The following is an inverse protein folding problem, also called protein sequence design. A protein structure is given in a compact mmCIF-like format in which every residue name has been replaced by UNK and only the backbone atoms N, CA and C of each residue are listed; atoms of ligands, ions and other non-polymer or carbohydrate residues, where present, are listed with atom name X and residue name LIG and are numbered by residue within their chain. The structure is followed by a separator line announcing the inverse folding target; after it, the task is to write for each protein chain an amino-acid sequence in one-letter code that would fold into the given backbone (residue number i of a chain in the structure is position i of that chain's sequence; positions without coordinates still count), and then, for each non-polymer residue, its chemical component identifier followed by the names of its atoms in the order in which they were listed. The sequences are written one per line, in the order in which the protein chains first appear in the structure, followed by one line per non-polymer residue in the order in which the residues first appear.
data_IF_612258958840
#
_entry.id   IF_612258958840
#
_cell.length_a   1.000
_cell.length_b   1.000
_cell.length_c   1.000
_cell.angle_alpha   90.00
_cell.angle_beta   90.00
_cell.angle_gamma   90.00
#
_symmetry.space_group_name_H-M   'P 1'
#
loop_
_entity.id
_entity.type
_entity.pdbx_description
1 polymer ?
#
# COMPACT_ATOMS: atom_id res chain seq x y z
N UNK A 1 -11.47 -15.79 -30.97
CA UNK A 1 -10.35 -14.74 -29.91
C UNK A 1 -11.11 -14.14 -28.80
N UNK A 2 -12.29 -14.65 -28.44
CA UNK A 2 -13.21 -14.73 -26.88
C UNK A 2 -12.58 -15.87 -26.43
N UNK A 3 -12.03 -17.08 -26.30
CA UNK A 3 -11.77 -17.89 -25.55
C UNK A 3 -10.51 -17.59 -24.29
N UNK A 4 -9.82 -16.51 -24.81
CA UNK A 4 -8.74 -15.86 -24.22
C UNK A 4 -9.02 -14.88 -22.67
N UNK A 5 -9.76 -14.10 -22.86
CA UNK A 5 -9.88 -12.88 -21.55
C UNK A 5 -11.05 -14.38 -20.83
N UNK A 6 -12.00 -14.83 -20.83
CA UNK A 6 -12.89 -15.23 -19.85
C UNK A 6 -11.00 -16.37 -19.22
N UNK A 7 -10.23 -16.90 -20.14
CA UNK A 7 -9.35 -17.70 -19.50
C UNK A 7 -8.59 -16.85 -18.35
N UNK A 8 -8.50 -15.64 -18.56
CA UNK A 8 -7.62 -14.75 -18.09
C UNK A 8 -8.22 -14.29 -16.70
N UNK A 9 -9.65 -13.92 -16.98
CA UNK A 9 -10.35 -13.41 -15.99
C UNK A 9 -10.66 -14.81 -14.44
N UNK A 10 -11.03 -15.80 -15.28
CA UNK A 10 -10.93 -17.28 -14.57
C UNK A 10 -9.31 -16.99 -13.61
N UNK A 11 -8.58 -17.17 -14.29
CA UNK A 11 -6.66 -17.07 -13.37
C UNK A 11 -6.57 -16.17 -12.45
N UNK A 12 -6.97 -15.01 -12.75
CA UNK A 12 -7.23 -14.11 -11.74
C UNK A 12 -8.08 -14.36 -10.36
N UNK A 13 -8.92 -14.76 -10.96
CA UNK A 13 -10.03 -14.53 -9.39
C UNK A 13 -9.44 -16.27 -9.05
N UNK A 14 -8.97 -17.15 -9.28
CA UNK A 14 -8.18 -18.53 -8.47
C UNK A 14 -6.98 -17.43 -8.01
N UNK A 15 -6.17 -16.86 -8.15
CA UNK A 15 -5.60 -16.15 -7.55
C UNK A 15 -5.98 -15.53 -6.24
N UNK A 16 -6.64 -14.64 -6.39
CA UNK A 16 -7.26 -14.08 -5.24
C UNK A 16 -8.06 -14.92 -4.18
N UNK A 17 -8.89 -15.76 -4.82
CA UNK A 17 -9.20 -17.07 -3.73
C UNK A 17 -8.03 -17.41 -2.97
N UNK A 18 -6.57 -18.16 -3.92
CA UNK A 18 -5.30 -18.37 -3.22
C UNK A 18 -5.16 -17.41 -2.10
N UNK A 19 -4.75 -16.18 -2.55
CA UNK A 19 -4.44 -15.16 -1.32
C UNK A 19 -5.41 -15.15 -0.39
N UNK A 20 -6.66 -15.35 -0.65
CA UNK A 20 -7.60 -14.54 0.41
C UNK A 20 -7.12 -16.13 1.68
N UNK A 21 -7.46 -17.09 0.98
CA UNK A 21 -6.80 -18.99 1.96
C UNK A 21 -5.25 -18.57 2.42
N UNK A 22 -4.36 -18.58 1.61
CA UNK A 22 -2.90 -18.22 2.01
C UNK A 22 -2.67 -16.81 2.99
N UNK A 23 -3.43 -15.80 3.26
CA UNK A 23 -3.30 -14.64 4.16
C UNK A 23 -3.99 -15.32 5.26
N UNK A 24 -5.13 -15.84 5.24
CA UNK A 24 -5.61 -16.61 6.57
C UNK A 24 -6.60 -15.23 7.09
N UNK A 25 -7.15 -15.29 8.15
CA UNK A 25 -8.08 -14.52 9.05
C UNK A 25 -7.45 -13.22 10.13
N UNK A 26 -5.76 -13.89 10.28
CA UNK A 26 -5.43 -12.49 11.19
C UNK A 26 -5.00 -11.26 9.94
N UNK A 27 -4.17 -11.90 8.74
CA UNK A 27 -3.83 -10.77 7.70
C UNK A 27 -5.03 -10.48 6.99
N UNK A 28 -5.94 -10.82 7.26
CA UNK A 28 -7.44 -10.55 6.09
C UNK A 28 -8.20 -9.57 7.19
N UNK A 29 -8.20 -10.18 8.34
CA UNK A 29 -9.04 -8.92 8.81
C UNK A 29 -8.20 -7.73 9.35
N UNK A 30 -7.00 -7.41 9.43
CA UNK A 30 -5.72 -6.87 9.30
C UNK A 30 -5.89 -5.88 8.44
N UNK A 31 -6.39 -6.25 7.19
CA UNK A 31 -6.46 -5.54 6.09
C UNK A 31 -7.81 -4.67 5.80
N UNK A 32 -8.86 -5.51 6.52
CA UNK A 32 -9.94 -5.19 6.21
C UNK A 32 -10.37 -4.17 7.18
N UNK A 33 -9.60 -3.92 8.09
CA UNK A 33 -9.50 -2.37 9.11
C UNK A 33 -9.37 -1.02 8.70
N UNK A 34 -10.38 -0.33 8.15
CA UNK A 34 -10.37 0.80 7.93
C UNK A 34 -8.88 1.89 8.10
N UNK A 35 -8.96 1.63 9.59
CA UNK A 35 -7.79 2.24 10.09
C UNK A 35 -6.05 2.03 9.68
N UNK A 36 -5.78 0.80 9.32
CA UNK A 36 -5.03 0.02 8.85
C UNK A 36 -4.24 1.31 7.61
N UNK A 37 -2.98 1.44 7.66
CA UNK A 37 -2.39 1.91 6.55
C UNK A 37 -0.95 0.78 6.53
N UNK A 38 -0.77 0.32 7.04
CA UNK A 38 0.61 -0.33 6.52
C UNK A 38 0.54 -1.97 7.34
N UNK A 39 0.57 -3.18 6.71
CA UNK A 39 1.19 -4.46 7.06
C UNK A 39 2.42 -4.94 6.63
N UNK A 40 3.29 -5.63 6.96
CA UNK A 40 4.37 -5.63 7.00
C UNK A 40 4.89 -7.24 7.80
N UNK A 41 5.29 -7.84 6.55
CA UNK A 41 6.38 -9.31 7.28
C UNK A 41 7.43 -9.40 7.22
N UNK A 42 8.25 -9.19 8.10
CA UNK A 42 9.80 -9.46 8.29
C UNK A 42 10.21 -10.24 8.37
N UNK A 43 11.90 -11.16 7.76
CA UNK A 43 12.64 -11.69 7.57
C UNK A 43 12.32 -13.13 9.15
N UNK A 44 12.37 -12.25 10.01
CA UNK A 44 11.93 -13.09 11.54
C UNK A 44 10.95 -13.66 11.64
N UNK A 45 9.52 -13.59 10.41
CA UNK A 45 8.61 -14.31 10.34
C UNK A 45 7.31 -13.35 11.04
N UNK A 46 7.29 -12.42 11.70
CA UNK A 46 6.67 -11.30 12.52
C UNK A 46 5.62 -10.65 11.89
N UNK A 47 4.83 -10.15 11.71
CA UNK A 47 3.38 -9.42 11.33
C UNK A 47 3.39 -8.31 11.98
N UNK A 48 3.63 -6.88 11.25
CA UNK A 48 3.67 -5.91 11.92
C UNK A 48 2.41 -5.05 11.19
N UNK A 49 1.60 -4.64 11.86
CA UNK A 49 0.34 -3.40 11.61
C UNK A 49 0.73 -2.00 12.44
N UNK A 50 0.33 -1.21 11.39
CA UNK A 50 0.70 0.02 11.52
C UNK A 50 -0.51 0.55 11.51
N UNK A 51 -1.51 1.19 12.29
CA UNK A 51 -2.98 1.84 12.22
C UNK A 51 -2.59 3.53 12.38
N UNK A 52 -3.91 4.19 11.68
CA UNK A 52 -3.74 5.18 11.69
C UNK A 52 -3.73 6.34 13.20
N UNK A 53 -2.54 7.08 13.49
CA UNK A 53 -2.31 7.57 14.69
C UNK A 53 -2.09 6.57 15.62
N UNK A 54 -1.64 5.16 15.50
CA UNK A 54 -1.48 4.77 16.23
C UNK A 54 0.49 4.13 16.08
N UNK A 55 0.81 3.65 17.48
CA UNK A 55 2.49 3.14 17.13
C UNK A 55 2.09 1.96 16.01
N UNK A 56 3.02 1.57 15.35
CA UNK A 56 3.30 0.21 15.06
C UNK A 56 3.39 -0.71 15.83
N UNK A 57 2.39 -2.16 15.85
CA UNK A 57 2.12 -3.15 16.67
C UNK A 57 2.51 -4.33 15.82
N UNK A 58 3.28 -5.38 16.72
CA UNK A 58 3.25 -7.20 16.21
C UNK A 58 2.24 -7.74 16.54
N UNK A 59 1.30 -7.87 15.58
CA UNK A 59 -0.08 -8.88 15.82
C UNK A 59 0.05 -10.30 15.69
N UNK A 60 1.36 -10.68 14.97
CA UNK A 60 1.31 -12.54 15.04
C UNK A 60 2.59 -12.68 14.11
N UNK A 61 2.62 -13.71 14.13
CA UNK A 61 3.64 -14.27 13.21
C UNK A 61 2.97 -15.48 11.93
N UNK A 62 3.65 -14.76 10.46
CA UNK A 62 3.83 -15.89 9.42
C UNK A 62 4.83 -16.93 9.28
N UNK A 63 4.69 -17.94 8.71
CA UNK A 63 5.51 -18.69 8.07
C UNK A 63 6.62 -18.79 6.93
N UNK A 64 7.67 -19.05 6.50
CA UNK A 64 8.47 -17.77 5.47
C UNK A 64 7.86 -18.63 4.27
N UNK A 65 7.28 -20.11 4.31
CA UNK A 65 6.51 -20.75 3.38
C UNK A 65 4.83 -20.31 3.12
N UNK A 66 4.55 -19.82 3.84
CA UNK A 66 3.17 -18.90 3.39
C UNK A 66 3.50 -17.86 2.96
N UNK A 67 4.55 -16.73 3.64
CA UNK A 67 4.95 -15.37 2.83
C UNK A 67 5.27 -15.64 1.57
N UNK A 68 6.44 -17.05 1.15
CA UNK A 68 6.49 -17.20 -0.12
C UNK A 68 5.50 -17.48 -1.19
N UNK A 69 4.41 -18.23 -0.49
CA UNK A 69 3.62 -18.38 -0.80
C UNK A 69 2.44 -17.65 -1.44
N UNK A 70 2.28 -15.92 -0.84
CA UNK A 70 1.41 -15.28 -1.01
C UNK A 70 2.09 -14.18 -2.28
N UNK A 71 3.45 -14.09 -1.87
CA UNK A 71 4.75 -13.39 -2.82
C UNK A 71 4.48 -14.06 -4.28
N UNK A 72 4.77 -15.64 -4.28
CA UNK A 72 4.56 -15.82 -5.51
C UNK A 72 3.28 -16.07 -6.82
N UNK A 73 1.90 -15.81 -5.74
CA UNK A 73 0.48 -15.58 -5.82
C UNK A 73 0.18 -14.42 -6.40
N UNK A 74 0.50 -13.48 -5.73
CA UNK A 74 0.89 -11.94 -6.06
C UNK A 74 1.42 -11.92 -7.72
N UNK A 75 3.00 -12.43 -7.69
CA UNK A 75 3.49 -12.39 -9.19
C UNK A 75 2.88 -12.42 -10.17
N UNK A 76 2.07 -13.91 -9.84
CA UNK A 76 1.46 -14.47 -10.48
C UNK A 76 0.28 -14.07 -11.24
N UNK A 77 -0.71 -13.64 -10.23
CA UNK A 77 -1.51 -12.08 -11.19
C UNK A 77 -1.17 -11.44 -11.84
N UNK A 78 -0.26 -10.72 -11.65
CA UNK A 78 0.52 -10.33 -12.57
C UNK A 78 1.55 -10.59 -13.53
N UNK A 79 1.71 -11.72 -14.05
CA UNK A 79 1.60 -12.24 -14.95
C UNK A 79 3.35 -11.71 -15.13
N UNK A 80 3.76 -11.90 -13.94
CA UNK A 80 5.35 -12.19 -13.48
C UNK A 80 5.65 -12.91 -12.71
N UNK A 81 7.69 -13.57 -12.70
CA UNK A 81 7.98 -14.59 -11.94
C UNK A 81 8.72 -14.32 -11.25
N UNK A 82 8.82 -14.66 -9.73
CA UNK A 82 9.83 -14.33 -8.82
C UNK A 82 10.50 -15.59 -8.04
N UNK A 83 12.08 -15.43 -8.92
CA UNK A 83 13.00 -16.37 -8.90
C UNK A 83 14.24 -15.82 -7.99
N UNK A 84 15.59 -16.69 -7.62
CA UNK A 84 16.48 -16.29 -7.09
C UNK A 84 17.27 -15.42 -8.48
N UNK A 85 17.38 -15.22 -9.92
CA UNK A 85 17.65 -13.99 -10.24
C UNK A 85 17.07 -12.64 -10.26
N UNK A 86 15.76 -13.52 -10.08
CA UNK A 86 14.87 -11.95 -9.75
C UNK A 86 13.84 -11.92 -8.61
N UNK A 87 14.23 -11.47 -7.32
CA UNK A 87 13.84 -12.20 -6.05
C UNK A 87 13.05 -10.89 -5.56
N UNK A 88 12.54 -9.93 -5.90
CA UNK A 88 11.66 -8.66 -5.94
C UNK A 88 10.62 -8.67 -7.01
N UNK A 89 9.47 -8.40 -5.93
CA UNK A 89 8.47 -7.82 -6.71
C UNK A 89 7.55 -6.94 -6.30
N UNK A 90 7.23 -5.87 -6.91
CA UNK A 90 6.36 -4.78 -6.87
C UNK A 90 5.34 -4.34 -7.55
N UNK A 91 3.89 -4.08 -6.92
CA UNK A 91 2.93 -4.04 -7.92
C UNK A 91 1.91 -3.56 -7.06
N UNK A 92 0.55 -3.73 -7.57
CA UNK A 92 -0.72 -3.55 -6.45
C UNK A 92 -1.20 -5.19 -6.07
N UNK A 93 -1.83 -5.49 -4.87
CA UNK A 93 -2.35 -6.20 -4.42
C UNK A 93 -3.70 -6.87 -4.83
N UNK A 94 -3.52 -8.17 -5.40
CA UNK A 94 -4.92 -8.32 -6.06
C UNK A 94 -6.50 -8.22 -5.44
N UNK A 95 -6.18 -8.35 -4.07
CA UNK A 95 -7.51 -8.12 -3.33
C UNK A 95 -8.27 -7.04 -2.83
N UNK A 96 -7.40 -5.93 -2.86
CA UNK A 96 -8.15 -4.60 -2.66
C UNK A 96 -6.93 -2.95 -3.23
N UNK A 97 -6.58 -3.41 -4.66
CA UNK A 97 -5.53 -2.41 -4.95
C UNK A 97 -4.58 -2.05 -4.28
N UNK A 98 -4.23 -2.05 -3.03
CA UNK A 98 -3.06 -1.58 -2.06
C UNK A 98 -1.94 -1.80 -2.74
N UNK A 99 -0.87 -0.98 -1.73
CA UNK A 99 1.03 -1.09 -3.01
C UNK A 99 1.39 -2.61 -2.39
N UNK A 100 1.88 -3.49 -3.30
CA UNK A 100 2.64 -4.62 -2.51
C UNK A 100 3.96 -4.51 -2.74
N UNK A 101 4.99 -5.00 -1.83
CA UNK A 101 6.01 -4.97 -2.12
C UNK A 101 6.88 -6.21 -1.58
N UNK A 102 7.01 -7.44 -2.54
CA UNK A 102 7.41 -8.60 -1.90
C UNK A 102 9.28 -9.03 -2.07
N UNK A 103 10.06 -9.74 -1.25
CA UNK A 103 11.53 -10.04 -1.46
C UNK A 103 11.49 -11.55 -0.91
N UNK A 104 12.25 -12.02 -1.78
CA UNK A 104 12.53 -13.40 -1.45
C UNK A 104 14.45 -14.11 -1.10
N UNK A 105 14.85 -14.56 -0.92
CA UNK A 105 16.36 -15.10 -0.60
C UNK A 105 16.19 -15.07 -2.58
N UNK A 106 18.02 -14.55 -2.70
CA UNK A 106 19.07 -13.82 -1.60
C UNK A 106 18.91 -12.76 -0.93
N UNK A 107 18.04 -11.92 -1.95
CA UNK A 107 18.26 -10.15 -0.92
C UNK A 107 18.05 -10.03 0.19
N UNK A 108 16.88 -11.23 0.79
CA UNK A 108 16.43 -11.29 2.05
C UNK A 108 16.62 -12.55 2.87
N UNK A 109 17.18 -12.47 4.25
CA UNK A 109 17.45 -14.12 4.79
C UNK A 109 16.29 -14.65 4.36
N UNK A 110 14.87 -14.42 4.63
CA UNK A 110 13.71 -15.20 5.01
C UNK A 110 12.89 -14.59 3.85
N UNK A 111 11.94 -14.89 3.24
CA UNK A 111 10.67 -14.25 2.40
C UNK A 111 9.85 -12.96 3.17
N UNK A 112 10.21 -11.89 2.92
CA UNK A 112 9.24 -10.76 3.55
C UNK A 112 8.20 -10.06 2.38
N UNK A 113 7.19 -8.86 3.01
CA UNK A 113 6.45 -7.78 2.06
C UNK A 113 5.88 -7.46 3.38
N UNK A 114 5.61 -6.37 2.31
CA UNK A 114 4.96 -4.90 2.84
C UNK A 114 3.41 -5.05 2.25
N UNK A 115 2.38 -4.50 2.76
CA UNK A 115 0.98 -4.24 1.79
C UNK A 115 0.37 -2.72 2.49
N UNK A 116 0.88 -1.84 1.45
CA UNK A 116 0.28 -0.37 2.23
C UNK A 116 -0.88 -0.01 1.29
N UNK A 117 -1.55 0.40 2.30
CA UNK A 117 -2.95 0.81 1.74
C UNK A 117 -2.98 1.77 1.23
N UNK A 118 -4.10 2.39 -0.04
CA UNK A 118 -4.24 3.58 -0.58
C UNK A 118 -4.55 4.22 0.36
N UNK A 119 -4.41 5.35 0.42
CA UNK A 119 -5.04 6.38 1.44
C UNK A 119 -6.76 6.29 1.72
N UNK A 120 -7.17 6.12 2.65
CA UNK A 120 -8.62 6.03 2.26
C UNK A 120 -9.05 7.53 2.91
N UNK A 121 -8.73 8.37 3.75
CA UNK A 121 -8.98 9.52 4.42
C UNK A 121 -8.31 11.03 3.26
N UNK A 122 -8.69 11.18 2.77
CA UNK A 122 -8.67 12.55 1.92
C UNK A 122 -8.76 13.61 2.72
N UNK A 123 -7.76 14.15 3.67
CA UNK A 123 -7.94 15.61 4.62
C UNK A 123 -7.92 16.82 3.89
N UNK A 124 -9.09 17.45 3.83
CA UNK A 124 -8.83 18.88 3.63
C UNK A 124 -7.80 20.11 4.04
N UNK A 125 -7.53 20.98 3.73
CA UNK A 125 -6.58 21.93 4.09
C UNK A 125 -7.13 22.33 5.17
N UNK A 126 -8.79 22.49 5.31
CA UNK A 126 -9.41 23.13 5.94
C UNK A 126 -9.60 22.26 7.83
N UNK A 127 -9.44 20.81 7.25
CA UNK A 127 -9.61 19.71 8.28
C UNK A 127 -8.07 19.98 9.40
N UNK A 128 -6.90 20.70 8.49
CA UNK A 128 -5.54 20.44 9.09
C UNK A 128 -5.72 21.61 9.96
N UNK A 129 -6.27 22.55 9.41
CA UNK A 129 -6.34 23.63 9.94
C UNK A 129 -7.22 23.19 11.49
N UNK A 130 -8.09 22.74 11.28
CA UNK A 130 -9.35 22.55 11.94
C UNK A 130 -8.37 21.44 13.23
N UNK A 131 -7.41 20.40 12.98
CA UNK A 131 -6.98 19.89 13.85
C UNK A 131 -5.60 20.47 14.09
N UNK A 132 -5.40 21.86 14.03
CA UNK A 132 -4.32 22.19 14.23
C UNK A 132 -2.90 22.08 13.92
N UNK A 133 -2.94 21.39 12.73
CA UNK A 133 -1.60 20.83 12.42
C UNK A 133 -0.90 21.65 11.32
N UNK A 134 -1.99 23.06 10.40
CA UNK A 134 -1.47 24.36 10.44
C UNK A 134 -2.27 25.27 10.28
N UNK A 135 -2.13 26.26 10.33
CA UNK A 135 -2.29 28.03 10.57
C UNK A 135 -3.07 28.40 9.58
N UNK A 136 -4.49 29.02 9.88
CA UNK A 136 -5.09 29.57 8.66
C UNK A 136 -4.20 30.54 7.04
N UNK A 137 -3.48 30.68 7.74
CA UNK A 137 -2.28 31.75 6.68
C UNK A 137 -1.60 30.44 6.06
N UNK A 138 -0.82 29.31 6.82
CA UNK A 138 -0.52 28.61 6.10
C UNK A 138 -0.90 28.19 5.09
N UNK A 139 -2.45 27.20 5.07
CA UNK A 139 -3.18 26.82 4.43
C UNK A 139 -3.93 27.67 3.40
N UNK A 140 -3.69 29.22 3.28
CA UNK A 140 -4.58 30.13 2.41
C UNK A 140 -3.17 30.58 1.50
N UNK A 141 -1.48 30.60 2.30
CA UNK A 141 0.10 30.31 1.13
C UNK A 141 0.16 28.91 0.24
N UNK A 142 -0.70 27.48 0.78
CA UNK A 142 -0.26 26.52 0.19
C UNK A 142 -1.70 26.74 -1.18
N UNK A 143 -2.87 27.17 -1.14
CA UNK A 143 -4.14 27.43 -1.96
C UNK A 143 -3.39 28.66 -2.79
N UNK A 144 -2.91 29.63 -2.45
CA UNK A 144 -2.61 30.71 -3.59
C UNK A 144 -1.45 29.47 -4.44
N UNK A 145 -0.55 29.10 -3.77
CA UNK A 145 0.84 28.93 -4.57
C UNK A 145 0.61 27.56 -5.76
N UNK A 146 -0.71 26.84 -5.29
CA UNK A 146 -1.44 26.05 -6.31
C UNK A 146 -1.90 26.59 -6.89
N UNK A 147 -3.19 27.54 -6.88
CA UNK A 147 -3.52 28.01 -8.26
C UNK A 147 -2.46 28.82 -8.88
N UNK A 148 -1.55 29.01 -8.43
CA UNK A 148 -0.29 30.26 -9.01
C UNK A 148 0.62 29.31 -10.07
N UNK A 149 0.18 27.66 -9.57
CA UNK A 149 1.27 26.51 -10.41
C UNK A 149 2.41 26.77 -9.98
N UNK A 150 2.71 27.04 -8.85
CA UNK A 150 4.60 27.07 -8.32
C UNK A 150 4.82 26.01 -7.53
N UNK A 151 6.16 25.82 -7.94
CA UNK A 151 6.74 24.53 -7.19
C UNK A 151 6.56 24.76 -6.15
N UNK A 152 6.07 23.65 -5.17
CA UNK A 152 6.07 23.54 -3.56
C UNK A 152 7.19 22.22 -3.50
N UNK A 153 7.94 22.43 -2.43
CA UNK A 153 8.75 21.56 -1.71
C UNK A 153 8.30 21.47 -0.53
N UNK A 154 7.45 20.42 -0.21
CA UNK A 154 7.12 19.94 0.97
C UNK A 154 8.49 18.71 2.19
N UNK A 155 9.32 19.20 2.83
CA UNK A 155 9.96 18.55 4.10
C UNK A 155 9.63 18.23 5.32
N UNK A 156 9.63 17.31 5.64
CA UNK A 156 9.45 16.71 6.95
C UNK A 156 9.68 15.18 7.31
N UNK A 157 9.72 14.63 8.56
CA UNK A 157 9.78 13.24 8.80
C UNK A 157 9.30 12.35 8.46
N UNK A 158 9.40 11.08 8.70
CA UNK A 158 8.33 10.04 8.64
C UNK A 158 7.38 10.24 9.20
N UNK A 159 5.96 9.55 8.64
CA UNK A 159 4.78 9.84 9.23
C UNK A 159 4.05 10.68 9.08
N UNK A 160 4.50 11.93 8.34
CA UNK A 160 3.84 13.22 8.20
C UNK A 160 2.79 12.73 6.48
N UNK A 161 1.57 12.79 6.72
CA UNK A 161 0.43 12.21 5.55
C UNK A 161 1.01 13.51 4.57
N UNK A 162 2.29 13.70 3.62
CA UNK A 162 2.61 14.56 2.58
C UNK A 162 1.60 14.14 1.35
N UNK A 163 1.51 12.50 1.01
CA UNK A 163 0.63 11.74 -0.22
C UNK A 163 -0.64 13.17 0.17
N UNK A 164 -1.25 13.13 1.17
CA UNK A 164 -2.51 14.04 1.76
C UNK A 164 -2.82 15.47 0.93
N UNK A 165 -1.38 15.98 0.96
CA UNK A 165 -1.32 17.58 0.28
C UNK A 165 -1.42 17.78 -1.58
N UNK A 166 -0.93 16.40 -1.38
CA UNK A 166 -1.40 16.46 -3.28
C UNK A 166 -2.89 15.65 -3.77
N UNK A 167 -3.71 15.05 -3.17
CA UNK A 167 -4.74 14.50 -3.60
C UNK A 167 -5.81 15.56 -3.48
N UNK A 168 -6.13 16.75 -2.75
CA UNK A 168 -6.83 17.30 -2.87
C UNK A 168 -7.60 17.97 -4.00
N UNK A 169 -6.80 18.39 -4.90
CA UNK A 169 -6.86 18.86 -6.36
C UNK A 169 -6.60 18.34 -7.29
N UNK A 170 -7.31 16.84 -8.18
CA UNK A 170 -6.35 16.28 -8.87
C UNK A 170 -7.38 17.28 -10.26
N UNK A 171 -8.18 18.05 -10.20
CA UNK A 171 -8.89 19.05 -11.20
C UNK A 171 -7.56 19.83 -11.62
N UNK A 172 -6.93 20.58 -10.81
CA UNK A 172 -5.97 21.27 -10.80
C UNK A 172 -4.77 21.14 -11.08
N UNK A 173 -4.13 19.93 -11.32
CA UNK A 173 -3.30 19.45 -11.75
C UNK A 173 -3.31 18.80 -13.17
N UNK A 174 -4.38 18.38 -13.47
CA UNK A 174 -4.90 17.64 -14.96
C UNK A 174 -5.03 18.50 -15.88
N UNK A 175 -5.07 20.22 -15.78
CA UNK A 175 -5.35 21.34 -16.95
C UNK A 175 -4.11 21.97 -17.41
N UNK A 176 -3.42 20.77 -18.16
CA UNK A 176 -2.62 21.16 -18.89
C UNK A 176 -1.88 20.14 -19.74
#
# INVERSE_FOLDING_TARGET
MLDSEDSCATLKDRAKRKLDRDMGPLLINALNDPQTVELMVNADGRVWLEKLGKTMACIGDLRPAQAEAIIKTVAGYHSKEVTKLKPIIEGEFPLDGSRFAGQLPPVVSSPTFAIRKKAVAIFTLEQYVEQRMMTVKQCQKIKSAVAEHRNILVVGGTGIPLEKFFSESPELWLQN
#
